data_IF_185401949588
#
_entry.id   IF_185401949588
#
_cell.length_a   1.000
_cell.length_b   1.000
_cell.length_c   1.000
_cell.angle_alpha   90.00
_cell.angle_beta   90.00
_cell.angle_gamma   90.00
#
_symmetry.space_group_name_H-M   'P 1'
#
loop_
_entity.id
_entity.type
_entity.pdbx_description
1 polymer ?
#
# COMPACT_ATOMS: atom_id res chain seq x y z
N UNK A 1 4.83 -9.99 19.27
CA UNK A 1 4.74 -10.67 18.10
C UNK A 1 6.69 -11.24 18.26
N UNK A 2 7.04 -12.10 18.71
CA UNK A 2 8.56 -12.72 18.68
C UNK A 2 9.42 -12.38 17.38
N UNK A 3 10.48 -12.03 17.76
CA UNK A 3 11.60 -11.40 16.62
C UNK A 3 11.76 -12.31 15.47
N UNK A 4 11.54 -13.79 15.40
CA UNK A 4 11.51 -15.06 15.22
C UNK A 4 10.80 -14.63 14.02
N UNK A 5 9.54 -14.68 14.56
CA UNK A 5 8.57 -14.31 13.96
C UNK A 5 8.51 -13.14 12.86
N UNK A 6 8.51 -12.05 13.38
CA UNK A 6 8.83 -10.75 12.34
C UNK A 6 9.90 -11.41 11.07
N UNK A 7 10.87 -11.72 11.51
CA UNK A 7 11.73 -12.24 10.26
C UNK A 7 11.43 -12.95 9.28
N UNK A 8 10.64 -13.78 9.58
CA UNK A 8 9.91 -15.03 8.97
C UNK A 8 8.86 -14.40 8.18
N UNK A 9 8.04 -13.10 8.54
CA UNK A 9 7.34 -12.67 7.84
C UNK A 9 8.09 -11.89 6.43
N UNK A 10 9.42 -10.71 6.88
CA UNK A 10 10.16 -9.96 6.10
C UNK A 10 10.64 -11.21 5.17
N UNK A 11 11.27 -12.70 5.25
CA UNK A 11 11.55 -13.48 4.04
C UNK A 11 10.55 -14.18 3.26
N UNK A 12 9.46 -13.65 3.94
CA UNK A 12 8.47 -14.41 3.14
C UNK A 12 8.11 -13.20 1.69
N UNK A 13 7.93 -12.28 2.52
CA UNK A 13 7.72 -10.61 1.85
C UNK A 13 8.43 -10.74 0.60
N UNK A 14 9.61 -10.47 1.32
CA UNK A 14 11.14 -10.65 0.20
C UNK A 14 10.82 -11.60 -1.08
N UNK A 15 10.73 -13.24 -0.68
CA UNK A 15 10.68 -14.32 -1.21
C UNK A 15 9.16 -13.76 -2.75
N UNK A 16 7.84 -13.50 -2.36
CA UNK A 16 6.95 -13.07 -2.49
C UNK A 16 7.37 -11.74 -4.16
N UNK A 17 7.71 -10.69 -3.79
CA UNK A 17 8.49 -9.45 -4.04
C UNK A 17 9.51 -10.49 -5.62
N UNK A 18 10.43 -11.33 -5.40
CA UNK A 18 11.23 -11.76 -6.05
C UNK A 18 10.46 -12.31 -7.20
N UNK A 19 9.31 -13.16 -7.50
CA UNK A 19 8.15 -13.63 -8.17
C UNK A 19 6.71 -13.32 -8.65
N UNK A 20 6.81 -11.87 -8.26
CA UNK A 20 5.49 -11.56 -8.87
C UNK A 20 6.09 -9.51 -9.25
N UNK A 21 5.42 -9.34 -10.13
CA UNK A 21 5.34 -8.09 -10.36
C UNK A 21 4.28 -6.82 -9.25
N UNK A 22 3.54 -7.59 -9.26
CA UNK A 22 2.78 -6.66 -7.54
C UNK A 22 1.92 -7.74 -6.77
N UNK A 23 1.86 -7.55 -5.79
CA UNK A 23 0.77 -8.49 -4.98
C UNK A 23 0.85 -8.05 -3.76
N UNK A 24 -0.49 -8.08 -3.03
CA UNK A 24 -1.24 -7.69 -1.58
C UNK A 24 -1.38 -9.16 -0.82
N UNK A 25 -0.70 -8.97 0.74
CA UNK A 25 -0.39 -10.20 1.66
C UNK A 25 -1.01 -9.83 2.51
N UNK A 26 -2.27 -10.59 3.29
CA UNK A 26 -2.35 -10.24 4.82
C UNK A 26 -1.74 -11.18 5.53
N UNK A 27 -0.61 -10.59 6.30
CA UNK A 27 0.23 -11.26 7.20
C UNK A 27 0.27 -12.20 8.46
N UNK A 28 -1.45 -11.85 8.97
CA UNK A 28 -2.02 -11.68 9.84
C UNK A 28 -2.74 -13.36 9.53
N UNK A 29 -3.27 -13.34 8.91
CA UNK A 29 -4.22 -14.81 7.63
C UNK A 29 -3.26 -15.42 7.02
N UNK A 30 -1.43 -15.13 6.68
CA UNK A 30 -1.03 -15.74 5.95
C UNK A 30 -1.32 -16.02 4.93
N UNK A 31 -1.98 -15.18 3.55
CA UNK A 31 -2.63 -15.12 2.60
C UNK A 31 -2.43 -14.48 1.99
N UNK A 32 -2.51 -14.39 0.94
CA UNK A 32 -2.68 -13.49 -0.59
C UNK A 32 -4.14 -12.70 -0.61
N UNK A 33 -4.06 -11.59 -0.50
CA UNK A 33 -5.05 -10.94 -1.42
C UNK A 33 -5.13 -11.08 -2.47
N UNK A 34 -6.46 -11.44 -2.89
CA UNK A 34 -6.90 -11.54 -4.42
C UNK A 34 -8.36 -11.04 -5.02
N UNK A 35 -8.69 -10.28 -4.20
CA UNK A 35 -9.82 -10.06 -4.18
C UNK A 35 -10.14 -8.38 -3.94
N UNK A 36 -11.34 -7.54 -4.22
CA UNK A 36 -11.36 -6.47 -3.55
C UNK A 36 -10.47 -5.44 -3.54
N UNK A 37 -10.28 -3.78 -2.66
CA UNK A 37 -9.77 -2.82 -3.24
C UNK A 37 -8.87 -2.66 -1.84
N UNK A 38 -7.31 -2.17 -2.32
CA UNK A 38 -6.22 -2.22 -1.47
C UNK A 38 -6.00 -0.59 -1.43
N UNK A 39 -5.84 0.46 -0.48
CA UNK A 39 -5.32 1.11 -0.70
C UNK A 39 -4.29 1.76 0.68
N UNK A 40 -3.52 2.35 0.07
CA UNK A 40 -2.38 2.35 0.91
C UNK A 40 -2.26 3.54 1.84
N UNK A 41 -1.10 3.13 3.05
CA UNK A 41 -1.66 4.11 4.08
C UNK A 41 -0.05 5.14 3.58
N UNK A 42 0.04 6.11 4.08
CA UNK A 42 1.14 7.37 4.05
C UNK A 42 2.23 6.82 4.88
N UNK A 43 3.00 6.15 4.50
CA UNK A 43 4.49 5.68 5.15
C UNK A 43 5.58 6.80 5.10
N UNK A 44 6.07 7.69 6.19
CA UNK A 44 7.49 8.32 5.97
C UNK A 44 8.23 7.01 5.19
N UNK A 45 8.64 8.07 3.89
CA UNK A 45 10.04 7.14 3.03
C UNK A 45 11.40 7.92 3.65
N UNK A 46 12.50 6.95 3.27
CA UNK A 46 13.63 7.02 3.36
C UNK A 46 14.23 8.74 2.17
N UNK A 47 15.29 8.79 2.16
CA UNK A 47 15.86 10.06 1.57
C UNK A 47 15.71 9.75 0.35
N UNK A 48 15.81 8.55 -0.56
CA UNK A 48 15.02 7.89 -1.82
C UNK A 48 13.94 8.00 -1.75
N UNK A 49 12.98 8.13 -1.10
CA UNK A 49 11.44 8.16 -1.34
C UNK A 49 10.43 7.44 -1.00
N UNK A 50 11.55 5.85 -0.79
CA UNK A 50 10.78 4.68 -0.46
C UNK A 50 10.60 4.50 1.08
N UNK A 51 9.63 4.03 1.52
CA UNK A 51 10.07 3.18 2.97
C UNK A 51 10.39 1.95 2.64
N UNK A 52 11.18 1.30 3.91
CA UNK A 52 11.48 -0.12 3.99
C UNK A 52 11.06 -0.75 3.88
N UNK A 53 10.91 -2.23 3.94
CA UNK A 53 10.05 -3.49 3.92
C UNK A 53 10.09 -3.57 5.88
N UNK A 54 11.05 -3.12 6.82
CA UNK A 54 10.66 -3.28 7.88
C UNK A 54 9.97 -2.18 8.65
N UNK A 55 9.80 -1.55 8.28
CA UNK A 55 9.09 -0.54 8.43
C UNK A 55 7.81 -0.80 8.21
N UNK A 56 7.82 -1.06 6.53
CA UNK A 56 6.30 -1.33 5.91
C UNK A 56 5.35 -2.28 6.84
N UNK A 57 5.99 -3.84 7.15
CA UNK A 57 5.63 -4.70 7.94
C UNK A 57 5.40 -3.99 9.63
N UNK A 58 6.36 -3.32 9.89
CA UNK A 58 6.02 -3.13 11.36
C UNK A 58 4.71 -2.09 11.76
N UNK A 59 4.63 -1.12 10.40
CA UNK A 59 3.19 -0.16 10.37
C UNK A 59 2.14 -1.27 9.71
N UNK A 60 2.49 -2.20 9.00
CA UNK A 60 1.26 -2.86 8.47
C UNK A 60 0.16 -3.80 9.74
N UNK A 61 1.38 -4.42 10.60
CA UNK A 61 1.08 -5.20 11.94
C UNK A 61 0.45 -4.29 13.18
N UNK A 62 0.70 -2.81 13.37
CA UNK A 62 -0.06 -2.09 13.94
C UNK A 62 -0.95 -1.82 13.63
N UNK A 63 -1.46 -2.39 12.69
CA UNK A 63 -2.64 -1.74 11.26
C UNK A 63 -3.84 -2.83 11.21
N UNK A 64 -3.76 -2.90 9.83
CA UNK A 64 -4.89 -3.88 9.17
C UNK A 64 -3.96 -4.87 8.85
N UNK A 65 -2.35 -4.98 8.82
CA UNK A 65 -1.97 -6.05 8.91
C UNK A 65 -1.90 -6.23 6.88
N UNK A 66 -2.23 -6.05 6.15
CA UNK A 66 -1.94 -5.82 4.84
C UNK A 66 -0.32 -5.13 4.06
N UNK A 67 0.15 -5.84 3.90
CA UNK A 67 1.29 -5.75 2.84
C UNK A 67 1.04 -5.55 1.51
N UNK A 68 1.42 -4.58 0.52
CA UNK A 68 1.61 -4.80 -0.69
C UNK A 68 2.71 -4.20 -1.19
N UNK A 69 3.35 -4.70 -2.49
CA UNK A 69 4.36 -4.55 -3.08
C UNK A 69 4.38 -4.77 -4.82
N UNK A 70 4.66 -3.49 -5.74
CA UNK A 70 5.01 -3.25 -6.93
C UNK A 70 6.48 -2.81 -7.25
N UNK A 71 7.04 -4.21 -8.12
CA UNK A 71 8.30 -3.82 -9.00
C UNK A 71 7.88 -2.63 -9.67
N UNK A 72 8.70 -1.49 -9.92
CA UNK A 72 9.00 -0.44 -10.34
C UNK A 72 9.82 -0.74 -11.66
N UNK A 73 9.79 0.24 -12.58
CA UNK A 73 10.77 0.01 -13.91
C UNK A 73 11.73 0.17 -13.68
N UNK A 74 12.90 0.89 -13.09
CA UNK A 74 14.02 0.40 -12.14
C UNK A 74 14.37 -0.66 -11.45
N UNK A 75 12.98 -1.97 -11.48
CA UNK A 75 13.06 -3.26 -10.65
C UNK A 75 13.24 -3.19 -9.20
N UNK A 76 13.08 -1.72 -8.42
CA UNK A 76 13.17 -1.68 -6.95
C UNK A 76 11.66 -2.29 -6.73
N UNK A 77 11.59 -2.61 -5.47
CA UNK A 77 9.98 -3.00 -5.07
C UNK A 77 9.56 -1.78 -3.97
N UNK A 78 8.82 -1.21 -4.33
CA UNK A 78 7.57 -0.23 -3.62
C UNK A 78 6.69 -1.01 -2.90
N UNK A 79 7.17 -0.82 -1.49
CA UNK A 79 6.24 -1.76 -0.39
C UNK A 79 5.56 -0.65 0.01
N UNK A 80 4.09 -0.84 0.45
CA UNK A 80 3.53 -0.33 1.10
C UNK A 80 2.67 -1.14 2.12
N UNK A 81 2.29 -0.26 3.58
CA UNK A 81 1.14 -1.13 4.31
C UNK A 81 -0.40 -0.32 3.69
N UNK A 82 -1.27 -1.78 3.50
CA UNK A 82 -2.47 -1.48 3.32
C UNK A 82 -3.77 -1.66 4.08
N UNK A 83 -5.08 -1.06 3.51
CA UNK A 83 -6.01 -1.31 3.87
C UNK A 83 -6.95 -2.02 2.85
N UNK A 84 -8.19 -2.97 3.24
CA UNK A 84 -8.71 -3.80 1.95
C UNK A 84 -9.83 -2.94 2.56
N UNK A 85 -10.89 -2.80 1.35
CA UNK A 85 -12.16 -1.93 1.35
C UNK A 85 -12.97 -3.03 0.47
N UNK A 86 -14.31 -2.88 0.48
CA UNK A 86 -14.67 -3.75 -0.54
C UNK A 86 -15.58 -2.73 -1.23
N UNK A 87 -15.74 -1.71 -0.75
CA UNK A 87 -16.43 -0.46 -1.54
C UNK A 87 -15.66 0.86 -2.00
N UNK A 88 -15.71 1.36 -3.53
CA UNK A 88 -14.84 1.96 -3.88
C UNK A 88 -14.81 3.31 -3.19
N UNK A 89 -15.89 4.21 -2.74
CA UNK A 89 -15.97 5.23 -2.24
C UNK A 89 -14.79 5.22 -0.69
N UNK A 90 -15.35 4.87 -0.12
CA UNK A 90 -14.26 5.10 1.43
C UNK A 90 -12.95 4.27 0.95
N UNK A 91 -12.51 3.54 0.27
CA UNK A 91 -11.36 3.03 -0.48
C UNK A 91 -10.50 4.36 -0.75
N UNK A 92 -11.42 4.93 -2.21
CA UNK A 92 -10.72 6.71 -2.61
C UNK A 92 -10.57 7.75 -1.40
N UNK A 93 -11.83 7.91 -0.46
CA UNK A 93 -11.89 8.65 0.60
C UNK A 93 -10.37 8.62 2.06
N UNK A 94 -10.13 7.17 1.93
CA UNK A 94 -8.74 6.89 2.89
C UNK A 94 -7.83 6.92 1.69
N UNK A 95 -7.78 7.16 1.26
CA UNK A 95 -6.20 7.02 -0.29
C UNK A 95 -6.40 7.92 0.11
N UNK A 96 -7.13 9.31 -0.28
CA UNK A 96 -7.18 10.82 -0.73
C UNK A 96 -6.88 11.22 1.11
N UNK A 97 -7.50 10.85 2.19
CA UNK A 97 -6.57 10.98 3.63
C UNK A 97 -5.27 11.07 3.99
N UNK A 98 -4.93 9.88 2.79
CA UNK A 98 -3.20 9.24 3.03
C UNK A 98 -2.35 9.24 2.27
N UNK A 99 -3.10 11.10 1.08
CA UNK A 99 -2.10 11.15 -0.09
C UNK A 99 -1.45 10.33 -0.91
N UNK A 100 -2.55 9.52 -1.20
CA UNK A 100 -2.12 8.28 -2.11
C UNK A 100 -2.95 8.75 -3.09
N UNK A 101 -1.89 8.37 -4.73
CA UNK A 101 -2.74 8.86 -5.57
C UNK A 101 -3.55 7.61 -6.52
N UNK A 102 -3.91 6.39 -6.18
CA UNK A 102 -4.39 5.14 -6.47
C UNK A 102 -4.98 4.74 -5.52
N UNK A 103 -5.94 3.76 -5.78
CA UNK A 103 -6.09 2.44 -5.36
C UNK A 103 -6.31 1.35 -6.04
N UNK A 104 -5.44 0.45 -5.59
CA UNK A 104 -5.71 -1.22 -6.46
C UNK A 104 -6.68 -1.75 -6.22
N UNK A 105 -7.11 -2.66 -7.61
CA UNK A 105 -8.37 -3.51 -7.68
C UNK A 105 -8.33 -4.31 -8.05
N UNK A 106 -8.24 -5.23 -6.91
CA UNK A 106 -8.05 -6.79 -7.37
C UNK A 106 -8.97 -7.47 -8.03
N UNK A 107 -10.43 -6.86 -8.24
CA UNK A 107 -11.31 -7.40 -8.82
C UNK A 107 -11.66 -7.61 -10.20
N UNK A 108 -10.21 -6.03 -10.75
CA UNK A 108 -10.63 -5.34 -11.84
C UNK A 108 -8.69 -5.68 -12.67
N UNK A 109 -8.10 -6.17 -11.92
CA UNK A 109 -6.81 -5.88 -11.98
C UNK A 109 -6.00 -4.92 -12.42
N UNK A 110 -6.83 -3.30 -11.87
CA UNK A 110 -6.68 -2.08 -12.17
C UNK A 110 -6.22 -1.01 -11.19
N UNK A 111 -5.09 -0.26 -11.27
CA UNK A 111 -5.36 1.12 -10.43
C UNK A 111 -6.56 2.08 -10.71
N UNK A 112 -6.93 2.36 -9.63
CA UNK A 112 -8.52 3.78 -9.69
C UNK A 112 -7.78 4.81 -9.34
N UNK A 113 -7.61 5.69 -10.46
CA UNK A 113 -7.14 7.23 -9.23
C UNK A 113 -8.01 7.93 -9.02
N UNK A 114 -7.33 8.40 -7.50
CA UNK A 114 -8.05 9.28 -6.78
C UNK A 114 -8.06 10.48 -7.07
N UNK A 115 -9.46 11.08 -7.27
CA UNK A 115 -9.30 12.73 -7.98
C UNK A 115 -8.54 13.40 -6.83
N UNK A 116 -7.51 14.48 -7.82
CA UNK A 116 -7.20 15.33 -6.75
C UNK A 116 -7.85 16.45 -6.80
N UNK A 117 -8.05 16.65 -5.26
CA UNK A 117 -8.62 18.38 -5.12
C UNK A 117 -8.58 19.19 -6.08
N UNK A 118 -9.54 19.93 -6.77
CA UNK A 118 -9.48 20.61 -7.35
C UNK A 118 -8.77 21.67 -6.73
N UNK A 119 -7.38 22.87 -7.13
CA UNK A 119 -6.99 23.97 -6.54
C UNK A 119 -8.14 24.62 -5.97
N UNK A 120 -7.90 25.04 -4.58
CA UNK A 120 -8.91 26.65 -4.16
C UNK A 120 -8.54 27.89 -5.50
N UNK A 121 -9.02 27.64 -5.83
CA UNK A 121 -9.35 29.04 -6.97
C UNK A 121 -9.47 30.35 -5.66
N UNK A 122 -7.77 30.70 -4.92
CA UNK A 122 -7.81 32.23 -4.66
C UNK A 122 -8.40 33.41 -5.10
N UNK A 123 -9.20 33.84 -4.51
CA UNK A 123 -10.23 35.00 -5.48
C UNK A 123 -9.50 35.91 -4.78
N UNK A 124 -8.09 36.53 -5.10
CA UNK A 124 -7.68 37.72 -4.67
C UNK A 124 -8.89 38.96 -4.88
N UNK A 125 -9.48 39.79 -4.30
CA UNK A 125 -10.19 40.66 -4.31
C UNK A 125 -9.02 41.65 -3.99
N UNK A 126 -8.86 42.13 -5.14
CA UNK A 126 -8.50 43.62 -5.56
C UNK A 126 -9.33 44.27 -4.82
#
# INVERSE_FOLDING_TARGET
MSDRAFTLLLDRLRSIAARKQRFSYDVRGNSYVTTDLVAAYAIAGRADGLPDLETVLQHALEHDAVVSGQRLADGRIHYTSCRLFTDAHNAMAFAKAHGQPSVYNWNRWAEMPVPAAAPEVVVSAN
#
